data_IF_475005947801
#
_entry.id   IF_475005947801
#
_cell.length_a   1.000
_cell.length_b   1.000
_cell.length_c   1.000
_cell.angle_alpha   90.00
_cell.angle_beta   90.00
_cell.angle_gamma   90.00
#
_symmetry.space_group_name_H-M   'P 1'
#
loop_
_entity.id
_entity.type
_entity.pdbx_description
1 polymer ?
#
# COMPACT_ATOMS: atom_id res chain seq x y z
N UNK A 1 12.41 70.33 -86.88
CA UNK A 1 11.28 69.85 -86.35
C UNK A 1 10.67 68.26 -86.61
N UNK A 2 11.46 67.29 -86.89
CA UNK A 2 10.90 66.22 -86.91
C UNK A 2 11.57 64.67 -85.71
N UNK A 3 12.70 65.67 -84.73
CA UNK A 3 13.15 65.17 -83.95
C UNK A 3 12.51 65.20 -82.63
N UNK A 4 11.75 66.48 -82.17
CA UNK A 4 11.01 67.02 -81.15
C UNK A 4 9.67 66.37 -80.83
N UNK A 5 8.79 65.79 -82.56
CA UNK A 5 7.76 64.86 -82.20
C UNK A 5 8.03 63.38 -82.08
N UNK A 6 9.45 62.72 -82.65
CA UNK A 6 9.71 61.65 -82.34
C UNK A 6 10.30 61.33 -80.92
N UNK A 7 10.64 62.46 -80.37
CA UNK A 7 11.39 61.93 -78.79
C UNK A 7 9.62 62.12 -77.83
N UNK A 8 8.81 63.09 -78.17
CA UNK A 8 7.88 63.03 -77.36
C UNK A 8 6.85 61.81 -77.41
N UNK A 9 6.32 60.93 -78.64
CA UNK A 9 6.35 60.11 -79.12
C UNK A 9 6.96 58.66 -78.25
N UNK A 10 8.18 58.76 -78.58
CA UNK A 10 8.90 58.05 -77.38
C UNK A 10 8.87 58.16 -75.91
N UNK A 11 8.54 59.05 -75.61
CA UNK A 11 8.68 59.55 -74.01
C UNK A 11 7.27 58.79 -73.83
N UNK A 12 6.22 58.91 -74.17
CA UNK A 12 4.27 58.82 -74.17
C UNK A 12 4.36 57.01 -74.28
N UNK A 13 5.23 56.69 -75.30
CA UNK A 13 5.21 55.43 -75.16
C UNK A 13 5.97 54.57 -74.19
N UNK A 14 6.99 55.01 -73.65
CA UNK A 14 7.41 54.33 -72.50
C UNK A 14 6.72 54.65 -71.17
N UNK A 15 6.48 55.75 -70.96
CA UNK A 15 4.97 56.03 -69.98
C UNK A 15 4.02 54.81 -69.78
N UNK A 16 3.70 54.68 -71.32
CA UNK A 16 2.40 53.93 -71.39
C UNK A 16 3.20 52.35 -71.06
N UNK A 17 4.07 51.94 -71.65
CA UNK A 17 4.66 50.67 -71.35
C UNK A 17 5.20 50.30 -70.10
N UNK A 18 5.25 51.83 -69.03
CA UNK A 18 5.49 51.40 -67.73
C UNK A 18 4.28 51.31 -67.06
N UNK A 19 3.06 51.90 -67.38
CA UNK A 19 1.82 51.74 -66.78
C UNK A 19 0.91 50.48 -66.94
N UNK A 20 1.50 49.67 -68.88
CA UNK A 20 1.22 48.05 -68.82
C UNK A 20 2.13 47.44 -67.15
N UNK A 21 3.69 47.37 -67.53
CA UNK A 21 4.16 47.19 -66.40
C UNK A 21 3.80 47.13 -64.88
N UNK A 22 3.29 48.03 -64.39
CA UNK A 22 3.13 48.40 -63.12
C UNK A 22 1.62 47.89 -62.94
N UNK A 23 0.26 48.15 -63.82
CA UNK A 23 -0.67 47.21 -63.77
C UNK A 23 -0.70 45.56 -63.72
N UNK A 24 0.07 44.94 -64.46
CA UNK A 24 0.24 43.77 -64.65
C UNK A 24 0.67 43.58 -63.39
N UNK A 25 1.99 44.07 -62.98
CA UNK A 25 2.91 43.69 -61.27
C UNK A 25 2.02 43.92 -60.45
N UNK A 26 1.11 44.80 -60.20
CA UNK A 26 -0.28 45.18 -59.49
C UNK A 26 -1.61 43.88 -59.38
N UNK A 27 -1.57 43.34 -60.75
CA UNK A 27 -2.22 42.35 -60.79
C UNK A 27 -1.75 40.89 -60.34
N UNK A 28 -0.57 40.74 -60.71
CA UNK A 28 0.15 39.25 -60.25
C UNK A 28 0.51 39.41 -58.62
N UNK A 29 0.60 41.00 -58.03
CA UNK A 29 1.18 40.77 -56.75
C UNK A 29 -0.45 40.69 -56.03
N UNK A 30 -1.43 41.30 -56.67
CA UNK A 30 -2.43 40.72 -56.18
C UNK A 30 -3.20 39.18 -55.82
N UNK A 31 -2.93 38.66 -56.95
CA UNK A 31 -3.10 37.30 -57.19
C UNK A 31 -2.00 36.52 -56.37
N UNK A 32 -0.91 36.62 -56.38
CA UNK A 32 -0.19 35.79 -55.37
C UNK A 32 -0.38 36.51 -53.89
N UNK A 33 -0.73 37.56 -53.10
CA UNK A 33 -1.59 37.69 -52.12
C UNK A 33 -2.58 36.82 -52.05
N UNK A 34 -3.76 36.74 -52.40
CA UNK A 34 -4.89 35.90 -52.93
C UNK A 34 -4.70 34.61 -52.56
N UNK A 35 -3.98 33.67 -53.33
CA UNK A 35 -3.52 32.84 -53.09
C UNK A 35 -2.76 32.39 -51.86
N UNK A 36 -1.98 33.05 -51.06
CA UNK A 36 -1.43 33.22 -49.62
C UNK A 36 -2.66 33.58 -48.83
N UNK A 37 -3.18 33.80 -48.85
CA UNK A 37 -4.44 34.27 -48.29
C UNK A 37 -5.50 32.68 -48.35
N UNK A 38 -5.61 32.53 -48.88
CA UNK A 38 -6.54 31.15 -48.99
C UNK A 38 -5.64 29.82 -48.40
N UNK A 39 -4.09 29.56 -48.76
CA UNK A 39 -3.73 28.61 -48.04
C UNK A 39 -3.46 29.02 -46.70
N UNK A 40 -3.36 29.85 -46.01
CA UNK A 40 -3.29 30.07 -44.65
C UNK A 40 -4.77 30.11 -43.89
N UNK A 41 -5.67 30.75 -44.85
CA UNK A 41 -6.70 30.03 -44.19
C UNK A 41 -7.19 28.70 -44.29
N UNK A 42 -6.76 28.13 -44.97
CA UNK A 42 -6.42 26.16 -45.11
C UNK A 42 -5.94 25.72 -43.97
N UNK A 43 -4.82 26.29 -43.69
CA UNK A 43 -3.91 25.79 -42.64
C UNK A 43 -4.42 26.08 -41.35
N UNK A 44 -4.96 27.28 -41.18
CA UNK A 44 -5.50 28.01 -39.57
C UNK A 44 -6.79 26.68 -39.30
N UNK A 45 -7.82 26.34 -40.47
CA UNK A 45 -8.67 25.53 -40.29
C UNK A 45 -8.06 24.53 -39.89
N UNK A 46 -7.33 23.91 -40.60
CA UNK A 46 -6.92 22.17 -40.41
C UNK A 46 -5.93 22.54 -39.24
N UNK A 47 -5.29 23.61 -38.64
CA UNK A 47 -4.69 23.74 -36.90
C UNK A 47 -6.27 23.91 -35.96
N UNK A 48 -7.10 24.35 -36.17
CA UNK A 48 -8.49 24.81 -35.52
C UNK A 48 -8.82 22.56 -35.08
N UNK A 49 -9.00 22.27 -36.18
CA UNK A 49 -9.96 20.97 -36.42
C UNK A 49 -8.45 19.72 -35.90
N UNK A 50 -7.29 20.36 -35.72
CA UNK A 50 -6.71 19.09 -35.16
C UNK A 50 -6.45 19.28 -33.32
N UNK A 51 -6.84 20.52 -32.82
CA UNK A 51 -6.63 21.13 -31.42
C UNK A 51 -8.02 20.75 -31.17
N UNK A 52 -9.18 20.84 -31.80
CA UNK A 52 -10.25 20.21 -31.44
C UNK A 52 -10.23 18.61 -30.92
N UNK A 53 -9.42 18.00 -32.02
CA UNK A 53 -9.77 16.26 -31.77
C UNK A 53 -8.54 15.89 -30.64
N UNK A 54 -7.19 17.00 -30.97
CA UNK A 54 -6.36 16.54 -29.48
C UNK A 54 -7.50 16.88 -28.46
N UNK A 55 -7.90 17.83 -27.44
CA UNK A 55 -8.74 18.71 -27.04
C UNK A 55 -9.73 17.65 -26.56
N UNK A 56 -10.84 16.81 -27.57
CA UNK A 56 -11.58 16.03 -27.22
C UNK A 56 -10.99 14.38 -26.75
N UNK A 57 -9.81 14.21 -27.42
CA UNK A 57 -9.06 12.86 -26.71
C UNK A 57 -8.06 13.17 -25.60
N UNK A 58 -7.42 14.36 -25.22
CA UNK A 58 -6.84 14.56 -23.44
C UNK A 58 -8.38 14.83 -22.97
N UNK A 59 -9.45 14.84 -22.96
CA UNK A 59 -10.87 15.51 -21.65
C UNK A 59 -11.24 13.27 -21.78
N UNK A 60 -10.91 12.54 -23.37
CA UNK A 60 -11.24 11.34 -22.54
C UNK A 60 -10.19 10.68 -21.98
N UNK A 61 -8.75 10.79 -22.26
CA UNK A 61 -7.85 10.20 -21.74
C UNK A 61 -7.71 10.69 -20.26
N UNK A 62 -8.52 11.68 -19.97
CA UNK A 62 -8.88 12.65 -18.52
C UNK A 62 -9.80 11.53 -17.61
N UNK A 63 -10.87 11.21 -17.97
CA UNK A 63 -12.03 11.03 -17.46
C UNK A 63 -11.40 9.36 -17.51
N UNK A 64 -11.17 8.92 -18.29
CA UNK A 64 -10.33 7.20 -18.33
C UNK A 64 -9.53 7.19 -16.93
N UNK A 65 -8.48 7.98 -17.20
CA UNK A 65 -8.17 7.67 -15.70
C UNK A 65 -8.42 8.29 -14.50
N UNK A 66 -9.12 9.39 -14.66
CA UNK A 66 -10.09 9.91 -13.23
C UNK A 66 -11.14 7.90 -13.21
N UNK A 67 -11.43 7.44 -13.71
CA UNK A 67 -12.12 6.57 -13.70
C UNK A 67 -11.07 5.38 -13.28
N UNK A 68 -10.37 5.27 -13.37
CA UNK A 68 -8.77 3.95 -13.21
C UNK A 68 -8.80 4.46 -11.82
N UNK A 69 -8.32 5.86 -11.37
CA UNK A 69 -8.12 6.43 -9.76
C UNK A 69 -9.61 5.66 -8.95
N UNK A 70 -10.24 6.25 -9.55
CA UNK A 70 -11.69 6.19 -8.53
C UNK A 70 -11.66 4.48 -7.85
N UNK A 71 -11.56 3.05 -9.29
CA UNK A 71 -11.68 2.04 -8.91
C UNK A 71 -10.02 1.39 -8.23
N UNK A 72 -8.82 2.37 -8.72
CA UNK A 72 -7.90 2.03 -7.68
C UNK A 72 -8.10 2.45 -6.41
N UNK A 73 -8.30 3.58 -5.98
CA UNK A 73 -8.58 4.19 -4.66
C UNK A 73 -9.39 3.40 -3.86
N UNK A 74 -10.64 2.77 -4.26
CA UNK A 74 -11.89 1.93 -3.65
C UNK A 74 -11.13 0.17 -3.15
N UNK A 75 -9.89 -0.54 -4.15
CA UNK A 75 -9.69 -1.44 -4.01
C UNK A 75 -8.80 -1.18 -2.82
N UNK A 76 -7.76 -0.07 -2.54
CA UNK A 76 -7.07 0.38 -2.00
C UNK A 76 -7.51 0.74 -0.74
N UNK A 77 -8.87 1.08 -0.72
CA UNK A 77 -9.35 1.19 1.10
C UNK A 77 -9.85 -0.04 1.39
N UNK A 78 -10.58 -0.92 0.71
CA UNK A 78 -10.88 -2.79 0.82
C UNK A 78 -9.60 -2.98 1.23
N UNK A 79 -8.83 -3.34 0.76
CA UNK A 79 -7.44 -3.82 1.42
C UNK A 79 -7.23 -3.13 2.87
N UNK A 80 -6.85 -2.16 2.75
CA UNK A 80 -6.55 -1.34 4.25
C UNK A 80 -7.67 -1.70 5.34
N UNK A 81 -9.09 -2.44 4.99
CA UNK A 81 -9.69 -2.63 5.97
C UNK A 81 -8.99 -3.93 6.16
N UNK A 82 -9.38 -4.87 5.45
CA UNK A 82 -8.84 -6.32 5.12
C UNK A 82 -7.38 -6.33 5.99
N UNK A 83 -6.78 -5.42 5.96
CA UNK A 83 -5.24 -5.58 6.65
C UNK A 83 -5.94 -5.28 7.90
N UNK A 84 -6.68 -3.93 8.19
CA UNK A 84 -6.71 -3.69 9.81
C UNK A 84 -7.31 -4.93 10.56
N UNK A 85 -8.25 -5.78 9.71
CA UNK A 85 -9.52 -6.69 10.48
C UNK A 85 -8.52 -7.89 10.46
N UNK A 86 -7.38 -7.96 9.76
CA UNK A 86 -6.42 -9.39 9.80
C UNK A 86 -5.73 -9.24 11.03
N UNK A 87 -4.97 -7.66 11.29
CA UNK A 87 -4.40 -7.67 12.39
C UNK A 87 -5.45 -8.20 14.14
N UNK A 88 -6.66 -7.21 13.45
CA UNK A 88 -7.13 -7.15 14.61
C UNK A 88 -7.28 -9.09 15.33
N UNK A 89 -7.68 -9.33 14.14
CA UNK A 89 -8.31 -11.06 14.08
C UNK A 89 -7.03 -11.76 15.30
N UNK A 90 -5.84 -11.69 14.47
CA UNK A 90 -4.30 -12.11 14.49
C UNK A 90 -4.18 -11.89 16.22
N UNK A 91 -4.13 -10.90 16.53
CA UNK A 91 -4.02 -9.89 18.41
C UNK A 91 -4.71 -10.96 18.92
N UNK A 92 -6.48 -11.11 18.30
CA UNK A 92 -7.13 -12.01 19.35
C UNK A 92 -6.76 -13.54 19.31
N UNK A 93 -6.47 -14.00 18.53
CA UNK A 93 -5.72 -15.46 18.30
C UNK A 93 -4.65 -15.63 19.11
N UNK A 94 -3.68 -14.75 18.95
CA UNK A 94 -2.59 -14.85 20.08
C UNK A 94 -2.70 -14.82 21.18
N UNK A 95 -3.29 -13.77 21.81
CA UNK A 95 -3.93 -13.82 23.08
C UNK A 95 -4.91 -15.15 23.40
N UNK A 96 -5.36 -15.78 22.73
CA UNK A 96 -6.15 -16.87 22.72
C UNK A 96 -5.40 -18.53 23.02
N UNK A 97 -4.67 -18.14 22.56
CA UNK A 97 -3.22 -19.03 22.32
C UNK A 97 -2.26 -19.15 23.38
N UNK A 98 -2.03 -17.93 23.75
CA UNK A 98 -1.24 -17.63 24.45
C UNK A 98 -2.17 -17.91 26.37
N UNK A 99 -3.39 -17.63 26.09
CA UNK A 99 -4.45 -18.04 27.56
C UNK A 99 -4.48 -19.98 27.83
N UNK A 100 -4.71 -20.12 26.47
CA UNK A 100 -4.62 -21.66 26.34
C UNK A 100 -3.65 -22.59 26.72
N UNK A 101 -2.16 -22.03 26.37
CA UNK A 101 -1.42 -22.66 27.20
C UNK A 101 -0.61 -22.13 27.90
N UNK A 102 -0.98 -21.43 28.58
CA UNK A 102 -0.73 -21.17 30.33
C UNK A 102 -1.43 -22.04 30.57
N UNK A 103 -2.95 -22.39 31.31
CA UNK A 103 -3.94 -22.57 31.26
C UNK A 103 -3.40 -24.12 31.72
N UNK A 104 -3.15 -24.71 30.55
CA UNK A 104 -2.94 -26.02 29.97
C UNK A 104 -1.31 -26.73 30.64
N UNK A 105 -0.11 -26.16 30.87
CA UNK A 105 0.85 -25.81 31.02
C UNK A 105 1.12 -25.70 33.11
N UNK A 106 -0.56 -25.00 33.47
CA UNK A 106 -0.36 -24.71 35.25
C UNK A 106 -1.67 -26.19 35.16
N UNK A 107 -2.23 -26.61 34.35
CA UNK A 107 -3.21 -28.15 34.47
C UNK A 107 -2.23 -29.03 34.10
N UNK A 108 -1.66 -28.89 33.52
CA UNK A 108 -0.41 -30.28 33.71
C UNK A 108 0.51 -30.51 35.32
N UNK A 109 0.64 -29.19 35.66
CA UNK A 109 1.93 -28.97 36.54
C UNK A 109 0.87 -29.63 37.75
N UNK A 110 -0.48 -29.19 38.08
CA UNK A 110 -1.32 -29.55 38.54
C UNK A 110 -1.19 -31.26 38.83
N UNK A 111 -2.13 -32.06 37.63
CA UNK A 111 -1.96 -32.75 37.60
C UNK A 111 -1.14 -34.57 37.52
N UNK A 112 0.18 -33.77 37.18
CA UNK A 112 1.49 -34.39 37.80
C UNK A 112 2.18 -34.40 39.23
N UNK A 113 1.62 -33.21 39.40
CA UNK A 113 1.65 -32.99 41.17
C UNK A 113 0.68 -33.73 42.38
N UNK A 114 -0.43 -34.20 41.91
CA UNK A 114 -1.32 -35.11 42.25
C UNK A 114 -0.90 -36.56 42.21
N UNK A 115 -0.44 -36.94 40.64
CA UNK A 115 -0.03 -38.13 40.64
C UNK A 115 1.20 -38.66 40.93
N UNK A 116 2.21 -37.72 41.30
CA UNK A 116 3.19 -37.86 42.06
C UNK A 116 2.71 -38.43 43.53
N UNK A 117 2.29 -37.54 44.05
CA UNK A 117 1.70 -37.70 45.65
C UNK A 117 0.92 -39.11 45.66
N UNK A 118 -0.21 -39.49 44.73
CA UNK A 118 -0.86 -40.69 45.02
C UNK A 118 0.47 -41.89 44.56
N UNK A 119 1.14 -41.89 43.88
CA UNK A 119 2.11 -42.63 43.47
C UNK A 119 3.05 -43.18 45.17
N UNK A 120 3.31 -41.78 45.67
CA UNK A 120 4.21 -41.76 47.05
C UNK A 120 3.40 -42.55 48.02
N UNK A 121 1.87 -42.02 47.76
CA UNK A 121 1.09 -42.89 48.88
C UNK A 121 1.14 -44.39 48.62
N UNK A 122 0.90 -44.96 47.35
CA UNK A 122 0.64 -46.56 47.18
C UNK A 122 1.94 -47.63 46.56
N UNK A 123 2.80 -46.75 46.26
CA UNK A 123 3.50 -47.72 46.21
C UNK A 123 4.43 -48.03 47.42
N UNK A 124 5.32 -46.82 48.57
CA UNK A 124 5.85 -46.57 49.22
C UNK A 124 7.41 -46.72 48.77
N UNK A 125 7.92 -47.09 47.65
CA UNK A 125 8.79 -47.17 47.34
C UNK A 125 9.70 -45.46 46.58
N UNK A 126 10.20 -45.00 47.73
CA UNK A 126 10.74 -43.87 47.35
C UNK A 126 11.84 -43.90 46.71
N UNK A 127 12.88 -44.64 47.08
CA UNK A 127 13.70 -44.90 45.86
C UNK A 127 13.61 -45.06 44.39
N UNK A 128 12.63 -45.67 43.89
CA UNK A 128 11.90 -46.18 42.71
C UNK A 128 11.52 -44.65 42.05
N UNK A 129 11.09 -43.61 42.71
CA UNK A 129 10.53 -42.45 42.54
C UNK A 129 11.64 -41.19 42.36
N UNK A 130 12.78 -41.46 43.07
CA UNK A 130 13.49 -40.21 43.51
C UNK A 130 13.96 -39.98 41.53
N UNK A 131 14.09 -40.70 40.50
CA UNK A 131 14.12 -39.73 38.89
C UNK A 131 13.30 -39.01 38.79
N UNK A 132 12.04 -39.22 39.22
CA UNK A 132 11.01 -38.39 38.54
C UNK A 132 10.62 -37.63 39.55
N UNK A 133 11.18 -37.00 40.50
CA UNK A 133 10.90 -36.05 41.42
C UNK A 133 11.73 -35.25 41.11
N UNK A 134 13.46 -35.97 41.09
CA UNK A 134 14.10 -34.30 40.54
C UNK A 134 13.69 -34.11 39.28
N UNK A 135 13.12 -35.08 38.02
CA UNK A 135 12.47 -34.10 37.36
C UNK A 135 11.37 -33.30 36.83
N UNK A 136 10.72 -33.41 38.28
CA UNK A 136 9.28 -32.82 38.70
C UNK A 136 9.94 -31.74 39.07
N UNK A 137 10.84 -31.84 39.93
CA UNK A 137 11.56 -30.06 40.38
C UNK A 137 12.76 -29.20 39.74
N UNK A 138 13.08 -29.94 38.75
CA UNK A 138 13.49 -29.34 37.58
C UNK A 138 12.52 -28.62 36.87
N UNK A 139 11.53 -29.25 35.93
CA UNK A 139 10.34 -28.47 35.69
C UNK A 139 9.61 -27.86 36.34
N UNK A 140 9.69 -27.46 38.09
CA UNK A 140 8.74 -26.63 38.48
C UNK A 140 9.64 -25.10 38.34
N UNK A 141 10.79 -25.22 38.89
CA UNK A 141 11.69 -23.96 38.76
C UNK A 141 11.54 -23.33 37.40
N UNK A 142 11.95 -24.60 36.06
CA UNK A 142 11.68 -23.90 35.28
C UNK A 142 9.93 -23.40 34.96
N UNK A 143 9.03 -23.45 35.10
CA UNK A 143 8.06 -23.13 34.87
C UNK A 143 8.13 -21.66 35.66
N UNK A 144 8.08 -21.79 36.96
CA UNK A 144 8.62 -20.77 37.72
C UNK A 144 8.97 -18.96 37.51
N UNK A 145 10.12 -19.41 36.86
CA UNK A 145 11.08 -18.66 35.50
C UNK A 145 10.46 -18.44 34.81
N UNK A 146 9.75 -19.47 34.24
CA UNK A 146 8.69 -18.82 32.75
C UNK A 146 7.38 -17.78 33.34
N UNK A 147 6.82 -18.19 33.83
CA UNK A 147 5.64 -17.46 34.42
C UNK A 147 5.96 -15.90 35.37
N UNK A 148 7.02 -15.57 35.79
CA UNK A 148 8.14 -15.17 35.69
C UNK A 148 8.40 -14.15 34.91
N UNK A 149 9.11 -14.43 33.32
CA UNK A 149 9.46 -13.37 32.43
C UNK A 149 8.37 -13.50 32.03
N UNK A 150 7.30 -13.80 31.73
CA UNK A 150 6.04 -13.57 31.19
C UNK A 150 5.03 -12.52 31.81
N UNK A 151 5.33 -12.39 33.39
CA UNK A 151 4.49 -11.42 34.47
C UNK A 151 5.74 -10.05 34.36
N UNK A 152 6.79 -10.08 33.13
CA UNK A 152 7.61 -8.95 33.09
C UNK A 152 7.38 -8.47 31.74
N UNK A 153 6.42 -8.88 30.69
CA UNK A 153 5.19 -8.63 29.68
C UNK A 153 4.59 -8.04 29.62
N UNK A 154 4.67 -6.70 29.82
CA UNK A 154 3.29 -6.01 29.76
C UNK A 154 2.10 -6.15 29.20
N UNK A 155 2.45 -6.37 27.55
CA UNK A 155 1.02 -7.01 26.82
C UNK A 155 0.75 -8.14 27.45
N UNK A 156 1.14 -9.03 27.36
CA UNK A 156 0.44 -9.97 28.59
C UNK A 156 -0.09 -10.42 29.72
N UNK A 157 0.84 -9.23 30.39
CA UNK A 157 0.02 -9.17 31.83
C UNK A 157 -1.00 -8.16 31.47
N UNK A 158 -1.72 -7.39 30.78
CA UNK A 158 -2.93 -6.58 30.76
C UNK A 158 -3.74 -7.55 29.72
N UNK A 159 -3.91 -8.70 29.15
CA UNK A 159 -4.71 -9.12 28.66
C UNK A 159 -4.56 -10.90 29.80
N UNK A 160 -4.11 -11.15 30.43
CA UNK A 160 -4.02 -12.54 31.01
C UNK A 160 -3.67 -12.15 32.95
N UNK A 161 -4.30 -12.98 33.31
CA UNK A 161 -3.77 -12.73 34.78
C UNK A 161 -3.02 -14.08 34.81
N UNK A 162 -1.33 -13.84 34.92
CA UNK A 162 -0.55 -15.27 35.20
C UNK A 162 -0.94 -15.90 36.33
N UNK A 163 -0.66 -17.51 36.87
CA UNK A 163 -0.61 -17.59 38.29
C UNK A 163 0.91 -17.66 38.60
N UNK A 164 0.33 -17.68 39.68
CA UNK A 164 1.64 -17.62 40.89
C UNK A 164 2.05 -18.78 41.17
N UNK A 165 3.28 -19.57 40.65
CA UNK A 165 3.19 -20.38 41.34
C UNK A 165 4.29 -20.15 42.49
N UNK A 166 4.57 -20.95 43.56
CA UNK A 166 5.00 -21.24 44.96
C UNK A 166 6.89 -21.40 44.72
N UNK A 167 7.57 -20.19 45.05
CA UNK A 167 9.31 -20.64 45.09
C UNK A 167 9.59 -21.57 45.18
N UNK A 168 9.19 -22.67 45.96
CA UNK A 168 9.93 -23.92 46.50
C UNK A 168 8.72 -25.08 45.63
N UNK A 169 9.39 -26.16 45.08
CA UNK A 169 8.96 -27.08 45.05
C UNK A 169 7.75 -27.52 46.31
N UNK A 170 6.56 -28.00 45.63
CA UNK A 170 5.95 -28.84 46.55
C UNK A 170 5.84 -29.62 47.39
N UNK A 171 5.95 -30.00 48.58
CA UNK A 171 6.15 -31.21 48.95
C UNK A 171 4.99 -32.54 48.34
N UNK A 172 6.01 -33.44 47.89
CA UNK A 172 5.11 -34.59 46.97
C UNK A 172 4.87 -35.88 47.86
N UNK A 173 5.32 -35.94 49.57
CA UNK A 173 5.60 -37.24 50.39
C UNK A 173 4.33 -36.74 51.24
N UNK A 174 4.03 -35.38 51.58
CA UNK A 174 2.54 -35.35 52.31
C UNK A 174 1.75 -34.75 51.79
N UNK A 175 0.53 -35.44 52.56
CA UNK A 175 -0.57 -35.38 51.59
C UNK A 175 -1.69 -33.64 52.19
N UNK A 176 -0.80 -32.95 52.49
CA UNK A 176 -1.01 -31.73 53.55
C UNK A 176 -1.96 -30.94 52.32
N UNK A 177 -3.34 -30.40 52.10
CA UNK A 177 -3.71 -30.17 51.35
C UNK A 177 -3.80 -28.66 50.88
N UNK A 178 -3.13 -27.74 51.40
CA UNK A 178 -2.26 -26.82 50.50
C UNK A 178 -2.07 -26.57 49.53
N UNK A 179 -2.61 -26.29 48.68
CA UNK A 179 -3.06 -26.31 47.04
C UNK A 179 -1.84 -25.50 46.23
N UNK A 180 -1.19 -25.62 45.63
CA UNK A 180 0.30 -24.82 45.02
C UNK A 180 -0.82 -24.11 43.94
#
# INVERSE_FOLDING_TARGET
MNEFWQSELDRQNREYEEQQRVLEERQNAQQMAQQQAALQAQRDFEEQQRQLMEQQKREQEALMQQQMQYQTQGRLAELEQENFRARSQYEQDQLMLQQYDQRESYGIYKFITSMLRAMHSTTGDDEALEPLRSRYEAQHYRLTKFYYECSNLRYLTSLITIPKLPQDAPNLRAEDDEAP
#
